data_IF_177958091270
#
_entry.id   IF_177958091270
#
_cell.length_a   1.000
_cell.length_b   1.000
_cell.length_c   1.000
_cell.angle_alpha   90.00
_cell.angle_beta   90.00
_cell.angle_gamma   90.00
#
_symmetry.space_group_name_H-M   'P 1'
#
loop_
_entity.id
_entity.type
_entity.pdbx_description
1 polymer ?
#
# COMPACT_ATOMS: atom_id res chain seq x y z
N UNK A 1 7.35 7.24 14.47
CA UNK A 1 7.13 6.69 12.65
C UNK A 1 8.28 7.05 12.29
N UNK A 2 8.53 5.63 11.47
CA UNK A 2 9.64 6.20 10.52
C UNK A 2 9.02 5.48 8.96
N UNK A 3 9.33 6.04 7.84
CA UNK A 3 9.24 5.19 6.81
C UNK A 3 9.45 6.60 5.47
N UNK A 4 9.04 6.11 3.83
CA UNK A 4 9.44 7.03 2.96
C UNK A 4 7.53 8.05 3.63
N UNK A 5 6.20 7.28 3.37
CA UNK A 5 5.02 8.62 3.29
C UNK A 5 5.49 9.38 5.04
N UNK A 6 6.32 9.09 6.02
CA UNK A 6 6.30 9.91 7.35
C UNK A 6 7.67 11.07 6.52
N UNK A 7 8.87 10.41 6.17
CA UNK A 7 9.61 11.96 5.77
C UNK A 7 8.91 12.51 4.77
N UNK A 8 8.28 12.02 3.52
CA UNK A 8 7.53 12.99 2.33
C UNK A 8 6.88 13.45 2.92
N UNK A 9 5.56 13.30 3.81
CA UNK A 9 4.22 14.17 4.98
C UNK A 9 5.61 15.24 5.67
N UNK A 10 6.38 14.93 6.74
CA UNK A 10 7.34 15.91 7.07
C UNK A 10 7.94 17.02 6.13
N UNK A 11 8.57 16.42 4.84
CA UNK A 11 9.09 17.47 3.84
C UNK A 11 7.80 18.34 3.70
N UNK A 12 6.86 17.85 3.25
CA UNK A 12 5.17 18.30 2.54
C UNK A 12 5.16 20.01 4.16
N UNK A 13 4.83 19.06 5.32
CA UNK A 13 4.54 20.04 6.30
C UNK A 13 6.05 21.54 6.51
N UNK A 14 6.85 20.86 6.61
CA UNK A 14 7.83 22.10 6.20
C UNK A 14 7.91 23.10 5.24
N UNK A 15 7.98 22.40 4.00
CA UNK A 15 8.03 23.43 3.11
C UNK A 15 6.07 24.40 2.93
N UNK A 16 5.39 24.01 3.49
CA UNK A 16 3.85 24.41 3.51
C UNK A 16 3.83 25.37 4.91
N UNK A 17 4.87 25.45 5.72
CA UNK A 17 4.95 25.95 7.20
C UNK A 17 3.86 25.55 8.17
N UNK A 18 3.99 23.73 8.08
CA UNK A 18 2.86 23.48 9.03
C UNK A 18 3.31 22.60 9.87
N UNK A 19 2.06 22.03 10.46
CA UNK A 19 3.15 21.31 11.67
C UNK A 19 2.62 19.63 11.49
N UNK A 20 3.19 18.85 10.98
CA UNK A 20 2.87 17.41 11.30
C UNK A 20 2.15 16.69 12.45
N UNK A 21 1.00 16.04 12.57
CA UNK A 21 0.68 15.24 13.49
C UNK A 21 0.39 13.80 12.73
N UNK A 22 1.00 12.82 12.82
CA UNK A 22 0.89 11.72 12.67
C UNK A 22 -0.35 10.79 13.40
N UNK A 23 -1.41 10.19 12.53
CA UNK A 23 -2.38 9.43 13.19
C UNK A 23 -2.11 8.14 12.57
N UNK A 24 -1.59 7.05 13.20
CA UNK A 24 -1.78 5.74 13.07
C UNK A 24 -3.04 5.22 13.05
N UNK A 25 -3.60 4.42 12.04
CA UNK A 25 -4.90 3.92 12.19
C UNK A 25 -5.12 2.25 10.84
N UNK A 26 -5.95 1.58 11.18
CA UNK A 26 -6.42 0.88 10.42
C UNK A 26 -6.47 1.15 8.72
N UNK A 27 -5.79 0.38 7.76
CA UNK A 27 -5.64 0.95 6.10
C UNK A 27 -7.53 1.10 5.89
N UNK A 28 -8.49 0.31 6.04
CA UNK A 28 -9.35 0.49 5.82
C UNK A 28 -9.99 1.25 6.32
N UNK A 29 -9.94 2.31 7.33
CA UNK A 29 -10.25 3.44 8.09
C UNK A 29 -9.63 4.82 7.51
N UNK A 30 -8.93 4.89 6.59
CA UNK A 30 -8.10 5.78 6.52
C UNK A 30 -9.10 7.00 5.72
N UNK A 31 -9.65 6.17 4.57
CA UNK A 31 -10.57 6.85 3.50
C UNK A 31 -12.02 7.81 5.00
N UNK A 32 -12.54 7.07 5.20
CA UNK A 32 -13.46 7.55 6.32
C UNK A 32 -12.79 8.66 7.35
N UNK A 33 -11.76 8.37 7.17
CA UNK A 33 -10.87 9.57 8.71
C UNK A 33 -10.98 10.94 7.76
N UNK A 34 -10.49 10.72 6.28
CA UNK A 34 -10.28 12.50 5.70
C UNK A 34 -11.73 12.51 5.27
N UNK A 35 -12.78 11.73 4.51
CA UNK A 35 -14.02 12.15 4.58
C UNK A 35 -15.11 12.74 5.80
N UNK A 36 -14.75 12.26 7.10
CA UNK A 36 -15.02 12.95 8.19
C UNK A 36 -14.05 14.11 8.60
N UNK A 37 -12.79 14.67 8.15
CA UNK A 37 -12.43 15.66 8.07
C UNK A 37 -11.56 15.33 9.83
N UNK A 38 -11.16 13.96 10.18
CA UNK A 38 -10.49 13.60 10.83
C UNK A 38 -8.87 13.74 10.98
N UNK A 39 -8.45 13.25 9.34
CA UNK A 39 -7.58 13.56 8.92
C UNK A 39 -7.77 14.41 7.85
N UNK A 40 -6.61 15.22 7.73
CA UNK A 40 -6.53 16.07 6.59
C UNK A 40 -6.14 15.34 4.81
N UNK A 41 -4.90 14.48 5.22
CA UNK A 41 -4.26 14.02 4.09
C UNK A 41 -4.00 12.68 4.67
N UNK A 42 -3.58 11.80 3.90
CA UNK A 42 -3.58 10.42 3.80
C UNK A 42 -1.56 9.84 3.18
N UNK A 43 -0.81 9.54 3.70
CA UNK A 43 0.36 8.80 2.85
C UNK A 43 0.72 7.57 3.41
N UNK A 44 -0.26 6.63 2.57
CA UNK A 44 0.07 5.22 3.35
C UNK A 44 0.26 3.99 2.66
N UNK A 45 1.03 4.54 1.03
CA UNK A 45 0.86 3.68 -0.17
C UNK A 45 -0.28 3.72 -0.82
N UNK A 46 -1.11 4.17 -0.61
CA UNK A 46 -2.28 4.28 -1.36
C UNK A 46 -2.30 4.71 -2.85
N UNK A 47 -2.95 3.21 -3.47
CA UNK A 47 -3.14 3.19 -4.87
C UNK A 47 -4.12 4.22 -5.20
N UNK A 48 -4.11 4.66 -6.36
CA UNK A 48 -4.90 5.53 -6.96
C UNK A 48 -6.19 4.44 -7.61
N UNK A 49 -7.31 4.39 -7.58
CA UNK A 49 -8.50 3.57 -7.76
C UNK A 49 -9.97 4.67 -8.27
N UNK A 50 -10.65 4.46 -9.48
CA UNK A 50 -11.35 4.81 -9.80
C UNK A 50 -12.47 5.07 -8.30
N UNK A 51 -12.77 3.74 -7.52
CA UNK A 51 -13.13 3.69 -6.94
C UNK A 51 -12.87 4.63 -5.37
N UNK A 52 -11.77 5.03 -5.12
CA UNK A 52 -11.55 5.44 -4.12
C UNK A 52 -11.48 6.91 -4.39
N UNK A 53 -11.65 7.84 -6.00
CA UNK A 53 -11.96 8.98 -6.28
C UNK A 53 -13.29 9.31 -6.57
N UNK A 54 -13.90 8.54 -5.84
CA UNK A 54 -15.22 8.81 -5.82
C UNK A 54 -15.46 9.48 -4.75
N UNK A 55 -15.04 8.79 -3.32
CA UNK A 55 -14.56 9.86 -1.74
C UNK A 55 -13.94 10.36 -1.87
N UNK A 56 -12.69 10.65 -2.45
CA UNK A 56 -11.62 10.98 -1.76
C UNK A 56 -10.66 12.12 -3.19
N UNK A 57 -10.33 13.29 -3.21
CA UNK A 57 -8.82 13.59 -4.19
C UNK A 57 -7.84 12.60 -4.09
N UNK A 58 -6.80 12.77 -5.33
CA UNK A 58 -5.64 12.53 -5.06
C UNK A 58 -5.05 13.18 -5.82
N UNK A 59 -3.25 13.61 -4.65
CA UNK A 59 -2.32 14.25 -5.38
C UNK A 59 -1.57 13.82 -6.75
N UNK A 60 -1.43 14.39 -7.27
CA UNK A 60 -0.16 13.82 -8.23
C UNK A 60 0.88 12.76 -7.44
N UNK A 61 0.99 11.11 -8.13
CA UNK A 61 2.17 10.23 -7.72
C UNK A 61 3.08 10.74 -7.08
N UNK A 62 3.61 10.38 -5.78
CA UNK A 62 4.90 10.36 -5.28
C UNK A 62 6.02 9.08 -5.16
N UNK A 63 5.29 8.41 -5.64
CA UNK A 63 5.86 6.53 -5.57
C UNK A 63 5.31 5.71 -6.78
N UNK A 64 5.86 4.63 -7.08
CA UNK A 64 4.93 3.88 -7.41
C UNK A 64 5.31 2.27 -6.57
N UNK A 65 4.53 1.33 -6.70
CA UNK A 65 4.28 0.13 -5.81
C UNK A 65 3.87 -0.96 -6.41
N UNK A 66 4.78 -2.04 -6.00
CA UNK A 66 4.15 -3.57 -7.08
C UNK A 66 3.78 -3.97 -5.88
N UNK A 67 1.99 -5.10 -6.37
CA UNK A 67 1.82 -6.13 -5.31
C UNK A 67 2.71 -7.45 -5.77
N UNK A 68 3.04 -8.03 -4.69
CA UNK A 68 4.03 -9.37 -4.83
C UNK A 68 3.37 -10.64 -4.35
N UNK A 69 3.40 -12.10 -4.00
CA UNK A 69 3.48 -13.17 -3.45
C UNK A 69 4.36 -13.59 -2.52
N UNK A 70 3.79 -13.24 -1.19
CA UNK A 70 4.74 -14.45 -0.46
C UNK A 70 4.10 -15.45 0.13
N UNK A 71 5.03 -16.75 0.09
CA UNK A 71 4.75 -18.29 -0.11
C UNK A 71 5.60 -18.57 1.05
N UNK A 72 5.42 -19.51 1.72
CA UNK A 72 6.84 -20.57 2.54
C UNK A 72 7.39 -21.12 1.35
N UNK A 73 9.34 -21.11 1.83
CA UNK A 73 10.32 -21.34 0.86
C UNK A 73 9.84 -22.86 0.50
N UNK A 74 8.87 -23.92 0.84
CA UNK A 74 8.62 -25.24 0.10
C UNK A 74 7.66 -25.31 -0.58
N UNK A 75 7.09 -24.03 -0.84
CA UNK A 75 5.86 -23.61 -1.61
C UNK A 75 5.98 -24.13 -2.86
N UNK A 76 5.06 -24.83 -3.94
CA UNK A 76 4.97 -25.12 -5.07
C UNK A 76 4.16 -24.35 -6.02
N UNK A 77 3.79 -23.05 -5.07
CA UNK A 77 3.49 -21.97 -6.26
C UNK A 77 4.26 -20.87 -6.49
N UNK A 78 4.14 -20.81 -7.72
CA UNK A 78 5.60 -20.31 -8.27
C UNK A 78 5.30 -19.01 -9.16
N UNK A 79 3.40 -18.36 -8.51
CA UNK A 79 3.17 -17.42 -9.74
C UNK A 79 1.92 -17.30 -9.33
N UNK A 80 0.45 -16.56 -9.96
CA UNK A 80 -0.83 -16.21 -9.89
C UNK A 80 -1.23 -16.57 -10.29
N UNK A 81 -0.91 -17.61 -11.23
CA UNK A 81 -1.64 -18.88 -11.69
C UNK A 81 -1.92 -20.08 -10.86
N UNK A 82 -1.00 -20.03 -9.75
CA UNK A 82 -1.12 -21.45 -9.05
C UNK A 82 -2.08 -20.95 -7.75
N UNK A 83 -2.70 -19.73 -7.75
CA UNK A 83 -3.56 -19.02 -6.97
C UNK A 83 -5.30 -19.30 -6.70
N UNK A 84 -5.64 -20.23 -7.73
CA UNK A 84 -7.05 -20.34 -8.05
C UNK A 84 -7.56 -21.11 -7.01
N UNK A 85 -6.91 -22.09 -6.50
CA UNK A 85 -7.06 -22.94 -5.87
C UNK A 85 -6.81 -23.08 -3.98
N UNK A 86 -5.92 -22.30 -3.77
CA UNK A 86 -5.52 -21.43 -2.74
C UNK A 86 -6.53 -20.37 -1.54
N UNK A 87 -6.06 -20.54 -0.81
CA UNK A 87 -6.42 -19.52 0.64
C UNK A 87 -5.30 -18.38 0.46
N UNK A 88 -5.82 -16.85 0.38
CA UNK A 88 -4.45 -16.06 -0.31
C UNK A 88 -4.85 -15.10 1.40
N UNK A 89 -4.24 -14.67 1.87
CA UNK A 89 -4.40 -13.88 3.02
C UNK A 89 -3.93 -11.80 2.30
N UNK A 90 -4.82 -11.60 2.98
CA UNK A 90 -4.35 -9.93 2.28
C UNK A 90 -4.36 -9.43 3.47
N UNK A 91 -4.18 -7.44 3.47
CA UNK A 91 -4.84 -6.67 4.21
C UNK A 91 -6.02 -6.03 3.84
N UNK A 92 -7.08 -6.01 5.00
CA UNK A 92 -8.09 -5.22 4.40
C UNK A 92 -8.04 -4.26 3.69
N UNK A 93 -8.93 -4.07 2.71
CA UNK A 93 -9.57 -2.57 1.89
C UNK A 93 -8.24 -2.30 0.86
N UNK A 94 -6.76 -3.27 0.87
CA UNK A 94 -6.16 -2.78 0.04
C UNK A 94 -6.41 -3.03 -1.56
N UNK A 95 -5.35 -2.76 -2.43
CA UNK A 95 -5.66 -3.08 -3.83
C UNK A 95 -5.16 -4.65 -4.19
N UNK A 96 -4.38 -5.67 -3.09
CA UNK A 96 -4.17 -6.58 -2.95
C UNK A 96 -5.67 -7.35 -2.16
N UNK A 97 -5.98 -6.89 -1.52
CA UNK A 97 -7.52 -7.32 -1.02
C UNK A 97 -8.41 -7.26 -2.49
N UNK A 98 -8.78 -5.85 -2.72
CA UNK A 98 -9.56 -5.79 -3.91
C UNK A 98 -9.61 -6.77 -5.43
N UNK A 99 -8.52 -7.15 -5.78
CA UNK A 99 -7.72 -7.29 -7.05
C UNK A 99 -7.52 -9.13 -6.86
N UNK A 100 -7.92 -9.88 -5.66
CA UNK A 100 -7.83 -11.24 -5.09
C UNK A 100 -9.15 -11.20 -4.50
N UNK A 101 -10.05 -10.35 -3.89
CA UNK A 101 -11.40 -10.87 -4.01
C UNK A 101 -12.23 -10.51 -5.45
N UNK A 102 -12.05 -10.08 -6.19
CA UNK A 102 -12.68 -10.04 -7.20
C UNK A 102 -13.11 -11.39 -8.18
N UNK A 103 -13.96 -11.11 -9.02
CA UNK A 103 -14.66 -12.75 -9.82
C UNK A 103 -13.39 -13.32 -10.80
N UNK A 104 -13.61 -14.47 -10.89
CA UNK A 104 -12.49 -15.29 -12.04
C UNK A 104 -12.56 -14.15 -13.55
N UNK A 105 -13.83 -14.05 -13.79
CA UNK A 105 -13.77 -13.38 -14.71
C UNK A 105 -12.82 -11.83 -15.12
N UNK A 106 -13.14 -11.19 -14.07
CA UNK A 106 -12.45 -10.25 -13.92
C UNK A 106 -10.59 -9.78 -13.40
N UNK A 107 -10.55 -11.28 -13.75
CA UNK A 107 -8.66 -12.06 -12.88
C UNK A 107 -8.64 -11.98 -11.46
N UNK A 108 -9.61 -12.04 -10.39
CA UNK A 108 -9.47 -12.40 -9.33
C UNK A 108 -9.79 -14.27 -9.17
N UNK A 109 -9.78 -14.18 -7.58
CA UNK A 109 -9.87 -15.21 -7.16
C UNK A 109 -11.58 -15.85 -6.91
N UNK A 110 -12.14 -15.10 -6.13
CA UNK A 110 -13.18 -14.73 -5.87
C UNK A 110 -13.05 -14.81 -4.13
N UNK A 111 -14.24 -14.07 -3.52
CA UNK A 111 -14.44 -14.22 -2.04
C UNK A 111 -14.04 -15.03 -1.17
N UNK A 112 -14.39 -16.25 -1.68
CA UNK A 112 -14.38 -17.64 -0.94
C UNK A 112 -12.82 -18.04 -0.65
N UNK A 113 -11.83 -17.73 -1.58
CA UNK A 113 -10.30 -18.04 -1.49
C UNK A 113 -9.89 -16.84 -0.58
N UNK A 114 -9.89 -15.49 -0.42
CA UNK A 114 -9.69 -14.08 0.40
C UNK A 114 -9.96 -14.44 1.85
N UNK A 115 -8.57 -14.40 2.70
CA UNK A 115 -8.91 -14.20 3.83
C UNK A 115 -8.26 -12.62 4.54
N UNK A 116 -9.07 -11.72 4.24
CA UNK A 116 -8.84 -10.53 4.47
C UNK A 116 -8.32 -10.16 6.38
N UNK A 117 -7.17 -9.36 6.50
CA UNK A 117 -6.60 -9.40 7.80
C UNK A 117 -6.41 -7.53 8.13
N UNK A 118 -6.79 -7.42 9.10
CA UNK A 118 -6.48 -6.30 9.91
C UNK A 118 -5.04 -5.29 9.48
N UNK A 119 -3.78 -5.75 9.62
CA UNK A 119 -2.86 -5.70 8.77
C UNK A 119 -1.94 -6.69 7.97
N UNK A 120 -1.05 -6.67 7.45
CA UNK A 120 0.00 -7.17 6.77
C UNK A 120 0.20 -8.33 7.50
N UNK A 121 0.86 -7.68 8.73
CA UNK A 121 1.78 -8.64 9.67
C UNK A 121 0.43 -9.81 10.32
N UNK A 122 -0.51 -9.81 10.31
CA UNK A 122 -1.77 -10.93 10.72
C UNK A 122 -1.85 -11.55 9.57
N UNK A 123 -1.49 -11.39 8.38
CA UNK A 123 -1.82 -12.03 7.16
C UNK A 123 -0.31 -12.82 7.03
N UNK A 124 0.36 -12.45 7.04
CA UNK A 124 2.25 -13.20 6.92
C UNK A 124 1.67 -14.49 8.56
N UNK A 125 2.03 -13.85 9.59
CA UNK A 125 1.05 -14.86 10.84
C UNK A 125 0.33 -15.80 10.38
N UNK A 126 -0.65 -15.66 9.81
CA UNK A 126 -1.64 -16.81 9.47
C UNK A 126 -1.09 -17.56 7.70
N UNK A 127 0.00 -16.89 7.14
CA UNK A 127 0.81 -17.15 6.24
C UNK A 127 1.61 -18.82 7.20
N UNK A 128 2.28 -18.12 8.12
CA UNK A 128 3.03 -18.75 8.70
C UNK A 128 2.59 -20.49 9.82
N UNK A 129 1.60 -20.23 10.18
CA UNK A 129 0.59 -21.19 10.53
C UNK A 129 -0.22 -22.20 9.54
N UNK A 130 -0.14 -21.98 8.63
CA UNK A 130 -0.35 -22.79 7.93
C UNK A 130 -2.46 -22.45 7.74
N UNK A 131 -2.45 -21.19 7.73
CA UNK A 131 -3.99 -20.55 7.59
C UNK A 131 -4.27 -20.36 6.17
N UNK A 132 -3.34 -19.63 5.26
CA UNK A 132 -3.50 -19.64 4.07
C UNK A 132 -2.55 -20.04 3.56
N UNK A 133 -2.37 -19.92 1.66
CA UNK A 133 -1.41 -21.20 1.11
C UNK A 133 -0.53 -19.69 0.67
N UNK A 134 -1.04 -18.36 1.03
CA UNK A 134 0.17 -17.27 0.19
C UNK A 134 -0.58 -15.97 0.55
N UNK A 135 0.62 -15.31 0.61
CA UNK A 135 -0.01 -13.51 1.32
C UNK A 135 0.22 -12.52 -0.09
N UNK A 136 -1.19 -11.75 -0.34
CA UNK A 136 -0.16 -10.05 -1.35
C UNK A 136 -0.30 -9.32 -0.99
N UNK A 137 0.13 -8.49 -1.33
CA UNK A 137 0.78 -7.29 -0.29
C UNK A 137 1.85 -6.49 -0.74
N UNK A 138 1.91 -5.34 -0.71
CA UNK A 138 2.94 -4.42 -1.35
C UNK A 138 4.21 -5.03 -1.15
N UNK A 139 5.43 -4.73 -2.31
CA UNK A 139 6.82 -5.56 -1.91
C UNK A 139 7.56 -4.88 -0.65
N UNK A 140 7.46 -4.03 -0.40
CA UNK A 140 8.46 -3.36 0.69
C UNK A 140 8.21 -3.63 1.73
N UNK A 141 6.41 -3.30 2.18
CA UNK A 141 6.03 -4.92 3.36
C UNK A 141 6.72 -5.74 3.48
N UNK A 142 6.37 -6.39 2.30
CA UNK A 142 7.23 -7.74 1.92
C UNK A 142 8.55 -8.41 2.38
N UNK A 143 9.55 -7.37 1.94
CA UNK A 143 10.67 -7.65 2.15
C UNK A 143 10.47 -7.52 3.40
N UNK A 144 10.43 -6.35 3.97
CA UNK A 144 10.41 -6.32 5.80
C UNK A 144 9.98 -7.43 6.68
N UNK A 145 8.91 -8.12 5.82
CA UNK A 145 8.06 -9.58 6.76
C UNK A 145 9.03 -10.55 6.14
N UNK A 146 9.48 -10.87 5.58
CA UNK A 146 10.49 -11.83 4.96
C UNK A 146 11.42 -11.84 5.54
N UNK A 147 12.11 -10.86 5.76
CA UNK A 147 13.42 -10.67 6.60
C UNK A 147 13.13 -11.09 8.00
N UNK A 148 12.41 -10.52 8.54
CA UNK A 148 12.16 -10.73 10.01
C UNK A 148 11.13 -12.28 10.35
N UNK A 149 11.00 -13.35 9.02
CA UNK A 149 10.19 -14.45 9.49
C UNK A 149 11.00 -15.36 8.58
N UNK A 150 12.23 -16.19 8.81
CA UNK A 150 12.35 -17.34 8.37
C UNK A 150 11.53 -18.06 7.61
N UNK A 151 12.23 -18.70 6.52
CA UNK A 151 11.21 -19.94 6.06
C UNK A 151 9.74 -19.05 5.00
N UNK A 152 10.08 -17.92 4.46
CA UNK A 152 9.58 -17.17 3.41
C UNK A 152 10.05 -16.54 2.32
N UNK A 153 9.23 -16.63 1.10
CA UNK A 153 9.90 -15.98 -0.21
C UNK A 153 9.16 -15.43 -0.40
N UNK A 154 9.32 -13.96 -1.45
CA UNK A 154 8.67 -13.49 -1.69
C UNK A 154 9.09 -14.37 -3.90
N UNK A 155 7.93 -14.35 -4.44
CA UNK A 155 8.14 -14.75 -5.65
C UNK A 155 8.40 -14.21 -6.80
N UNK A 156 9.41 -14.24 -7.37
CA UNK A 156 10.31 -13.39 -8.42
C UNK A 156 9.00 -12.52 -9.65
N UNK A 157 7.71 -12.90 -9.67
CA UNK A 157 6.71 -12.34 -10.17
C UNK A 157 6.22 -11.50 -9.79
N UNK A 158 6.17 -10.09 -10.23
CA UNK A 158 5.24 -9.04 -10.15
C UNK A 158 4.06 -9.44 -10.47
N UNK A 159 2.76 -9.23 -9.11
CA UNK A 159 1.44 -9.02 -9.33
C UNK A 159 0.23 -8.21 -10.44
N UNK A 160 0.77 -6.69 -9.97
CA UNK A 160 0.71 -5.76 -10.68
C UNK A 160 1.82 -4.38 -9.96
N UNK A 161 1.84 -3.59 -10.73
CA UNK A 161 2.34 -2.41 -10.58
C UNK A 161 1.33 -0.92 -10.35
N UNK A 162 1.34 -0.68 -9.31
CA UNK A 162 0.50 0.49 -8.89
C UNK A 162 0.98 1.83 -8.66
N UNK A 163 0.53 3.24 -9.16
CA UNK A 163 1.05 4.68 -8.60
C UNK A 163 0.14 5.38 -7.00
N UNK A 164 1.01 5.61 -6.30
CA UNK A 164 0.81 5.78 -4.92
C UNK A 164 0.42 7.70 -4.54
N UNK A 165 -0.38 7.91 -4.15
CA UNK A 165 -0.81 9.43 -4.21
C UNK A 165 -1.16 9.66 -2.57
N UNK A 166 -1.32 11.20 -2.55
CA UNK A 166 -1.86 11.25 -1.38
C UNK A 166 -3.52 11.57 -1.25
N UNK A 167 -4.42 10.90 -0.74
CA UNK A 167 -5.40 11.25 -0.28
C UNK A 167 -5.91 12.41 0.44
N UNK A 168 -7.19 12.99 -0.35
CA UNK A 168 -7.16 14.70 0.62
C UNK A 168 -9.10 14.62 -0.07
N UNK A 169 -9.26 15.29 1.37
CA UNK A 169 -11.11 14.92 1.20
C UNK A 169 -11.41 16.12 -0.49
N UNK A 170 -12.64 15.60 -1.03
CA UNK A 170 -13.53 16.64 -1.84
C UNK A 170 -13.51 17.53 -2.31
N UNK A 171 -13.93 17.86 -1.03
CA UNK A 171 -13.98 19.78 -0.52
C UNK A 171 -12.64 20.79 -0.54
N UNK A 172 -11.75 19.74 -0.52
CA UNK A 172 -10.42 20.63 0.18
C UNK A 172 -9.30 20.73 -1.08
N UNK A 173 -10.11 21.32 -1.94
CA UNK A 173 -9.28 21.88 -3.02
C UNK A 173 -8.24 22.90 -2.84
N UNK A 174 -8.07 23.46 -1.93
CA UNK A 174 -7.37 24.38 -1.69
C UNK A 174 -5.64 23.67 -0.92
N UNK A 175 -5.74 22.91 0.28
CA UNK A 175 -4.94 21.80 0.38
C UNK A 175 -4.36 20.80 -0.66
N UNK A 176 -5.07 20.22 -1.94
CA UNK A 176 -5.07 19.58 -2.82
C UNK A 176 -4.02 20.44 -3.78
N UNK A 177 -4.35 21.82 -4.10
CA UNK A 177 -3.24 22.83 -4.73
C UNK A 177 -1.57 22.58 -3.88
N UNK A 178 -1.68 22.95 -2.68
CA UNK A 178 -0.93 23.07 -2.14
C UNK A 178 0.36 22.08 -1.93
N UNK A 179 -0.49 20.97 -1.72
CA UNK A 179 0.33 19.46 -1.66
C UNK A 179 0.59 19.12 -2.89
N UNK A 180 0.24 19.17 -4.31
CA UNK A 180 0.76 19.17 -5.70
C UNK A 180 1.94 20.01 -5.53
N UNK A 181 1.86 21.51 -5.61
CA UNK A 181 2.87 22.45 -5.42
C UNK A 181 3.75 22.06 -4.82
N UNK A 182 3.82 21.59 -3.61
CA UNK A 182 5.03 21.07 -2.52
C UNK A 182 5.59 20.37 -3.63
N UNK A 183 5.11 19.20 -3.99
CA UNK A 183 5.46 17.98 -3.83
C UNK A 183 6.20 17.96 -5.49
N UNK A 184 5.73 18.58 -6.16
CA UNK A 184 6.33 19.21 -7.55
C UNK A 184 8.04 19.67 -6.98
N UNK A 185 7.69 20.04 -6.13
CA UNK A 185 9.21 21.16 -5.65
C UNK A 185 10.32 20.43 -5.03
N UNK A 186 9.76 19.07 -4.07
CA UNK A 186 10.54 18.44 -3.70
C UNK A 186 10.85 17.41 -4.53
N UNK A 187 10.43 16.76 -5.74
CA UNK A 187 10.46 16.14 -6.52
C UNK A 187 11.90 16.72 -7.01
N UNK A 188 11.60 17.89 -8.27
CA UNK A 188 12.16 19.01 -8.69
C UNK A 188 13.97 19.15 -7.97
N UNK A 189 13.73 19.28 -6.69
CA UNK A 189 15.17 19.46 -5.69
C UNK A 189 15.61 17.81 -5.30
N UNK A 190 14.90 17.17 -6.06
CA UNK A 190 15.39 15.62 -5.88
C UNK A 190 14.89 15.00 -3.96
N UNK A 191 14.78 15.91 -3.56
CA UNK A 191 14.09 15.28 -1.74
C UNK A 191 13.01 13.88 -1.91
N UNK A 192 11.95 13.80 -2.76
CA UNK A 192 11.53 12.79 -2.66
C UNK A 192 12.02 11.79 -3.30
N UNK A 193 12.87 11.37 -4.41
CA UNK A 193 13.89 10.76 -4.43
C UNK A 193 15.04 9.79 -3.57
N UNK A 194 15.82 10.92 -3.02
CA UNK A 194 16.55 11.03 -1.42
C UNK A 194 15.95 10.13 -0.52
N UNK A 195 14.55 10.50 -0.30
CA UNK A 195 13.80 9.66 0.57
C UNK A 195 13.43 8.12 0.60
N UNK A 196 12.55 8.31 -1.33
CA UNK A 196 12.73 6.86 -1.75
C UNK A 196 14.57 5.89 -1.67
N UNK A 197 14.96 6.07 -2.10
CA UNK A 197 16.30 5.73 -2.00
C UNK A 197 17.18 5.27 -1.25
N UNK A 198 16.49 6.11 0.41
CA UNK A 198 16.78 5.65 2.06
C UNK A 198 16.11 4.38 2.31
N UNK A 199 15.03 4.41 1.40
CA UNK A 199 14.52 3.08 2.10
C UNK A 199 14.29 1.81 1.34
N UNK A 200 14.37 2.40 -0.08
CA UNK A 200 14.56 1.33 -1.16
C UNK A 200 15.31 1.11 -1.98
N UNK A 201 16.09 0.26 -1.62
CA UNK A 201 17.41 0.34 -2.31
C UNK A 201 17.95 -0.03 -3.91
N UNK A 202 17.84 0.25 -4.97
CA UNK A 202 17.98 0.40 -6.11
C UNK A 202 18.80 -1.42 -6.34
N UNK A 203 18.04 -2.01 -6.86
CA UNK A 203 19.11 -3.31 -6.93
C UNK A 203 20.03 -3.40 -7.88
#
# INVERSE_FOLDING_TARGET
YKGIDIEISQAIADDLGMKLQVDDMDFDSIIPAITTGKADMSLAGMTVTEDRKKNVNFSDSYATGVQVIIVPEDSDITGPDDLSDKLIGVQQGTTGDIYCSDTPENGGYGEDHVVAYQNGASAVQALKTGKVDAVVIDNEPAKAFVAENEGLKILDTEYITEDYAIAIAKDNTELLDKVNASLAKLKADGTVQSIIDKYIKAE
#
